data_IF_246976969757
#
_entry.id   IF_246976969757
#
_cell.length_a   1.000
_cell.length_b   1.000
_cell.length_c   1.000
_cell.angle_alpha   90.00
_cell.angle_beta   90.00
_cell.angle_gamma   90.00
#
_symmetry.space_group_name_H-M   'P 1'
#
loop_
_entity.id
_entity.type
_entity.pdbx_description
1 polymer ?
#
# COMPACT_ATOMS: atom_id res chain seq x y z
N UNK A 1 4.86 -13.11 32.18
CA UNK A 1 5.61 -11.83 31.81
C UNK A 1 4.45 -11.76 30.64
N UNK A 2 3.22 -11.11 30.83
CA UNK A 2 2.54 -10.65 30.16
C UNK A 2 2.86 -9.35 29.48
N UNK A 3 3.12 -9.52 28.08
CA UNK A 3 3.68 -8.51 27.49
C UNK A 3 2.82 -7.43 26.95
N UNK A 4 2.34 -6.21 27.01
CA UNK A 4 1.04 -5.31 26.97
C UNK A 4 1.64 -5.03 25.37
N UNK A 5 0.72 -5.79 24.51
CA UNK A 5 0.80 -5.23 23.11
C UNK A 5 0.36 -3.93 23.13
N UNK A 6 1.14 -2.91 23.42
CA UNK A 6 0.69 -1.24 23.09
C UNK A 6 0.51 -1.10 21.56
N UNK A 7 -0.86 -0.77 20.68
CA UNK A 7 -0.95 -0.52 19.63
C UNK A 7 0.47 0.67 19.86
N UNK A 8 1.22 0.83 18.56
CA UNK A 8 2.04 1.93 18.21
C UNK A 8 1.00 2.83 18.23
N UNK A 9 1.46 3.93 18.87
CA UNK A 9 0.62 5.34 18.47
C UNK A 9 0.40 5.78 17.30
N UNK A 10 1.57 5.88 15.84
CA UNK A 10 1.46 5.98 15.00
C UNK A 10 0.29 5.47 13.81
N UNK A 11 -0.07 3.92 14.53
CA UNK A 11 -0.74 3.02 13.79
C UNK A 11 -2.49 4.03 13.82
N UNK A 12 -2.63 4.97 14.91
CA UNK A 12 -3.74 5.56 15.41
C UNK A 12 -4.15 6.68 14.32
N UNK A 13 -2.73 7.12 14.06
CA UNK A 13 -2.49 8.31 13.41
C UNK A 13 -3.03 8.32 12.04
N UNK A 14 -1.94 6.90 11.48
CA UNK A 14 -2.15 6.86 10.08
C UNK A 14 -4.21 5.85 9.52
N UNK A 15 -4.64 5.56 10.77
CA UNK A 15 -5.51 5.35 10.54
C UNK A 15 -6.81 6.35 10.51
N UNK A 16 -6.09 7.73 11.05
CA UNK A 16 -7.29 8.93 10.48
C UNK A 16 -6.96 9.80 9.18
N UNK A 17 -5.56 9.16 8.98
CA UNK A 17 -4.72 10.06 8.20
C UNK A 17 -4.36 9.63 6.53
N UNK A 18 -5.12 7.93 6.31
CA UNK A 18 -5.17 7.10 5.16
C UNK A 18 -3.36 7.29 4.42
N UNK A 19 -4.02 7.39 3.28
CA UNK A 19 -2.83 6.77 2.19
C UNK A 19 -2.21 8.25 1.56
N UNK A 20 -1.08 9.19 1.93
CA UNK A 20 -0.35 10.27 1.13
C UNK A 20 -0.89 9.80 -0.49
N UNK A 21 -2.00 10.91 -1.23
CA UNK A 21 -1.75 10.52 -2.55
C UNK A 21 -1.85 12.06 -3.04
N UNK A 22 -0.97 11.92 -4.17
CA UNK A 22 -0.81 13.43 -5.10
C UNK A 22 -2.37 14.00 -5.15
N UNK A 23 -3.30 12.97 -5.54
CA UNK A 23 -4.80 13.84 -5.71
C UNK A 23 -4.76 14.39 -4.49
N UNK A 24 -4.79 13.61 -3.16
CA UNK A 24 -5.15 14.68 -1.92
C UNK A 24 -4.12 15.66 -1.66
N UNK A 25 -3.42 16.24 -2.34
CA UNK A 25 -2.98 17.01 -2.16
C UNK A 25 -3.39 18.48 -1.90
N UNK A 26 -3.41 19.25 -0.92
CA UNK A 26 -3.96 20.37 -0.56
C UNK A 26 -3.87 21.42 -1.07
N UNK A 27 -4.30 21.99 -2.60
CA UNK A 27 -3.43 22.69 -3.41
C UNK A 27 -4.30 24.13 -3.02
N UNK A 28 -3.82 25.11 -2.81
CA UNK A 28 -4.32 26.91 -2.71
C UNK A 28 -5.12 27.25 -4.02
N UNK A 29 -5.86 28.32 -4.15
CA UNK A 29 -6.74 28.10 -5.41
C UNK A 29 -5.88 28.63 -6.47
N UNK A 30 -4.66 29.16 -6.50
CA UNK A 30 -3.55 29.18 -7.33
C UNK A 30 -3.48 27.31 -8.14
N UNK A 31 -3.51 26.88 -6.86
CA UNK A 31 -2.83 25.63 -7.46
C UNK A 31 -4.14 24.52 -8.05
N UNK A 32 -5.42 24.91 -7.66
CA UNK A 32 -6.49 24.54 -8.42
C UNK A 32 -6.66 24.95 -9.89
N UNK A 33 -6.20 25.67 -10.13
CA UNK A 33 -6.76 26.61 -11.66
C UNK A 33 -5.32 25.87 -12.38
N UNK A 34 -3.91 26.24 -12.05
CA UNK A 34 -3.00 25.06 -12.36
C UNK A 34 -3.22 23.30 -12.39
N UNK A 35 -3.61 22.81 -11.80
CA UNK A 35 -4.51 21.53 -11.81
C UNK A 35 -5.41 21.17 -12.80
N UNK A 36 -6.23 22.05 -12.82
CA UNK A 36 -7.73 22.47 -14.42
C UNK A 36 -7.11 22.64 -15.36
N UNK A 37 -5.82 23.65 -15.53
CA UNK A 37 -4.81 23.55 -16.83
C UNK A 37 -4.50 22.19 -17.30
N UNK A 38 -3.43 21.84 -16.37
CA UNK A 38 -2.77 20.58 -16.72
C UNK A 38 -3.44 19.70 -16.97
N UNK A 39 -4.74 19.15 -16.19
CA UNK A 39 -5.51 17.87 -16.41
C UNK A 39 -6.65 18.13 -18.12
N UNK A 40 -6.43 19.44 -18.52
CA UNK A 40 -7.12 19.79 -19.43
C UNK A 40 -6.22 19.16 -20.75
N UNK A 41 -4.93 20.11 -20.97
CA UNK A 41 -3.53 19.84 -21.49
C UNK A 41 -2.83 18.15 -21.29
N UNK A 42 -3.04 17.59 -20.51
CA UNK A 42 -2.89 16.67 -19.77
C UNK A 42 -3.38 15.72 -20.44
N UNK A 43 -4.46 15.78 -21.19
CA UNK A 43 -5.40 14.60 -21.98
C UNK A 43 -4.39 14.26 -23.28
N UNK A 44 -5.26 12.98 -24.31
CA UNK A 44 -4.36 12.92 -25.55
C UNK A 44 -4.93 13.67 -26.42
N UNK A 45 -6.39 14.10 -25.84
CA UNK A 45 -6.81 15.21 -26.93
C UNK A 45 -6.19 16.66 -27.47
N UNK A 46 -5.01 16.60 -26.68
CA UNK A 46 -3.94 17.80 -26.34
C UNK A 46 -3.18 17.82 -27.80
N UNK A 47 -2.75 16.38 -27.81
CA UNK A 47 -1.64 16.13 -28.74
C UNK A 47 -2.15 16.06 -30.04
N UNK A 48 -3.43 15.86 -30.20
CA UNK A 48 -4.19 15.60 -31.41
C UNK A 48 -4.54 17.10 -31.91
N UNK A 49 -5.25 17.95 -30.96
CA UNK A 49 -5.31 19.34 -31.28
C UNK A 49 -4.30 20.00 -32.23
N UNK A 50 -2.73 19.83 -31.07
CA UNK A 50 -1.68 20.05 -31.89
C UNK A 50 -0.90 19.94 -33.09
N UNK A 51 -1.12 18.47 -33.51
CA UNK A 51 -1.40 17.63 -34.73
C UNK A 51 -2.05 18.57 -35.31
N UNK A 52 -2.91 18.77 -35.57
CA UNK A 52 -3.90 19.60 -36.38
C UNK A 52 -3.88 20.80 -36.84
N UNK A 53 -3.07 22.07 -36.04
CA UNK A 53 -2.81 23.00 -36.15
C UNK A 53 -1.72 23.08 -36.49
N UNK A 54 -0.22 21.97 -36.71
CA UNK A 54 0.67 22.17 -37.13
C UNK A 54 0.21 21.20 -38.66
N UNK A 55 -0.51 20.97 -38.96
CA UNK A 55 -0.91 20.50 -39.90
C UNK A 55 -1.68 22.15 -41.24
N UNK A 56 -1.68 22.58 -40.32
CA UNK A 56 -2.69 23.93 -40.98
C UNK A 56 -1.59 24.84 -41.35
N UNK A 57 -0.37 24.18 -40.77
CA UNK A 57 0.67 25.31 -40.81
C UNK A 57 1.64 24.98 -41.93
N UNK A 58 1.58 22.96 -42.62
CA UNK A 58 2.40 22.39 -43.02
C UNK A 58 2.51 23.27 -44.98
N UNK A 59 1.28 23.88 -45.32
CA UNK A 59 1.57 24.44 -46.90
C UNK A 59 2.42 25.85 -46.59
N UNK A 60 2.55 26.17 -46.04
CA UNK A 60 3.63 26.90 -45.15
C UNK A 60 4.98 26.96 -45.66
N UNK A 61 4.97 25.60 -44.89
CA UNK A 61 6.62 25.30 -45.04
C UNK A 61 6.60 24.24 -46.12
N UNK A 62 5.74 23.90 -46.91
CA UNK A 62 6.05 23.19 -48.79
C UNK A 62 6.84 24.19 -49.33
N UNK A 63 6.08 25.52 -49.05
CA UNK A 63 6.27 26.78 -50.17
C UNK A 63 7.76 27.24 -49.89
N UNK A 64 8.47 27.18 -48.88
CA UNK A 64 9.60 27.28 -47.75
C UNK A 64 10.78 26.26 -48.85
N UNK A 65 10.47 25.09 -48.97
CA UNK A 65 11.36 24.21 -49.55
C UNK A 65 11.83 22.89 -48.68
N UNK A 66 12.44 22.21 -49.40
CA UNK A 66 12.39 20.64 -48.50
C UNK A 66 13.51 21.36 -46.80
N UNK A 67 14.68 22.42 -46.98
CA UNK A 67 14.99 22.72 -45.71
C UNK A 67 14.18 23.10 -44.53
N UNK A 68 13.50 23.93 -45.05
CA UNK A 68 11.93 24.68 -44.31
C UNK A 68 11.19 23.66 -43.86
N UNK A 69 11.05 22.87 -44.62
CA UNK A 69 9.78 21.67 -44.01
C UNK A 69 10.72 20.54 -43.04
N UNK A 70 11.37 20.18 -43.25
CA UNK A 70 12.50 19.56 -42.20
C UNK A 70 12.69 20.35 -40.77
N UNK A 71 12.97 21.76 -40.99
CA UNK A 71 12.95 22.33 -39.90
C UNK A 71 11.62 22.92 -39.31
N UNK A 72 10.82 22.70 -39.85
CA UNK A 72 9.20 23.11 -39.23
C UNK A 72 8.61 21.60 -38.83
N UNK A 73 9.31 20.05 -38.90
CA UNK A 73 9.06 19.13 -38.79
C UNK A 73 9.51 18.64 -37.29
N UNK A 74 10.71 19.08 -37.26
CA UNK A 74 12.00 18.88 -36.48
C UNK A 74 11.06 19.73 -35.42
N UNK A 75 10.81 21.12 -35.47
CA UNK A 75 10.81 21.76 -34.19
C UNK A 75 9.12 22.19 -33.96
N UNK A 76 8.44 22.80 -34.84
CA UNK A 76 7.33 23.03 -34.78
C UNK A 76 6.40 22.07 -34.54
N UNK A 77 6.20 21.01 -35.68
CA UNK A 77 5.29 19.56 -35.43
C UNK A 77 6.16 18.58 -33.66
N UNK A 78 7.81 18.49 -34.11
CA UNK A 78 7.78 17.38 -32.83
C UNK A 78 7.55 18.01 -31.50
N UNK A 79 8.10 19.19 -31.55
CA UNK A 79 7.94 20.16 -30.15
C UNK A 79 7.18 19.85 -29.43
N UNK A 80 5.68 21.07 -30.60
CA UNK A 80 4.58 20.72 -29.56
C UNK A 80 3.99 19.56 -29.34
N UNK A 81 4.24 18.62 -30.28
CA UNK A 81 3.38 17.37 -29.52
C UNK A 81 4.40 16.55 -28.69
N UNK A 82 5.52 16.16 -28.85
CA UNK A 82 6.56 16.07 -27.61
C UNK A 82 5.85 16.47 -25.94
N UNK A 83 5.83 17.08 -25.84
CA UNK A 83 5.68 18.07 -24.82
C UNK A 83 3.87 18.00 -24.41
N UNK A 84 2.97 17.69 -25.23
CA UNK A 84 1.63 17.26 -24.79
C UNK A 84 2.30 15.92 -24.21
N UNK A 85 2.48 14.84 -25.12
CA UNK A 85 2.80 13.50 -24.71
C UNK A 85 3.39 13.22 -23.46
N UNK A 86 4.45 14.23 -23.22
CA UNK A 86 5.27 13.90 -22.08
C UNK A 86 4.55 14.35 -20.84
N UNK A 87 3.27 15.28 -20.87
CA UNK A 87 2.67 16.15 -19.78
C UNK A 87 1.58 14.52 -19.81
N UNK A 88 1.10 14.41 -20.77
CA UNK A 88 0.13 12.84 -20.99
C UNK A 88 0.55 11.88 -19.80
N UNK A 89 2.11 11.82 -20.08
CA UNK A 89 2.76 10.47 -19.76
C UNK A 89 2.69 10.48 -18.29
N UNK A 90 3.34 11.68 -17.70
CA UNK A 90 3.79 12.25 -16.48
C UNK A 90 2.10 11.78 -15.83
N UNK A 91 0.81 12.57 -15.91
CA UNK A 91 -0.09 12.29 -15.20
C UNK A 91 -0.71 10.95 -15.26
N UNK A 92 -0.48 10.12 -16.51
CA UNK A 92 -0.71 8.46 -16.12
C UNK A 92 0.20 8.35 -14.76
N UNK A 93 1.38 7.90 -15.17
CA UNK A 93 2.06 7.73 -14.25
C UNK A 93 1.89 8.20 -13.16
N UNK A 94 1.74 9.33 -12.55
CA UNK A 94 1.31 10.07 -10.97
C UNK A 94 -0.36 8.82 -11.06
N UNK A 95 -0.82 9.01 -11.59
CA UNK A 95 -2.57 8.26 -11.21
C UNK A 95 -1.89 6.54 -11.06
N UNK A 96 -0.87 6.31 -11.45
CA UNK A 96 -0.40 4.79 -11.49
C UNK A 96 -0.02 4.60 -9.99
N UNK A 97 0.85 5.62 -9.77
CA UNK A 97 1.69 5.48 -8.46
C UNK A 97 0.33 5.70 -7.62
N UNK A 98 -0.39 6.54 -7.30
CA UNK A 98 -1.06 6.89 -6.43
C UNK A 98 -1.59 5.38 -6.17
N UNK A 99 -2.74 4.44 -7.50
CA UNK A 99 -2.95 3.52 -7.24
C UNK A 99 -2.34 2.56 -6.48
N UNK A 100 -1.15 2.59 -7.01
CA UNK A 100 0.05 1.30 -6.06
C UNK A 100 0.52 1.88 -4.48
N UNK A 101 0.52 3.52 -4.74
CA UNK A 101 0.61 3.48 -2.71
C UNK A 101 -0.31 3.00 -2.21
N UNK A 102 -1.73 3.41 -2.78
CA UNK A 102 -3.35 2.54 -2.16
C UNK A 102 -3.46 1.32 -2.03
N UNK A 103 -2.77 0.49 -2.80
CA UNK A 103 -2.90 -0.64 -2.80
C UNK A 103 -1.76 -1.16 -1.97
N UNK A 104 -0.66 -0.89 -1.44
CA UNK A 104 0.55 -0.71 -0.59
C UNK A 104 -0.09 -0.51 0.99
N UNK A 105 -0.90 0.63 1.10
CA UNK A 105 -1.68 0.62 2.36
C UNK A 105 -2.19 -0.54 3.01
N UNK A 106 -3.38 -0.55 1.98
CA UNK A 106 -4.42 -1.80 2.17
C UNK A 106 -3.59 -3.03 2.77
N UNK A 107 -2.33 -3.70 1.89
CA UNK A 107 -1.79 -4.35 2.03
C UNK A 107 -0.92 -4.38 3.16
N UNK A 108 -0.50 -3.36 3.43
CA UNK A 108 0.06 -3.31 4.96
C UNK A 108 -1.24 -3.49 6.15
N UNK A 109 -2.42 -2.53 5.80
CA UNK A 109 -3.25 -3.11 7.24
C UNK A 109 -3.43 -4.33 7.12
N UNK A 110 -3.99 -5.31 6.20
CA UNK A 110 -4.53 -6.74 5.98
C UNK A 110 -2.68 -7.32 6.85
N UNK A 111 -1.82 -7.17 6.53
CA UNK A 111 -0.84 -7.58 7.08
C UNK A 111 -0.67 -7.35 8.92
N UNK A 112 -0.99 -6.22 9.00
CA UNK A 112 -1.08 -6.30 10.79
C UNK A 112 -2.15 -6.89 11.23
N UNK A 113 -3.92 -6.96 10.68
CA UNK A 113 -4.35 -7.64 10.61
C UNK A 113 -4.43 -8.84 11.34
N UNK A 114 -3.19 -9.50 10.39
CA UNK A 114 -2.80 -11.03 10.20
C UNK A 114 -1.31 -11.35 11.85
N UNK A 115 -1.07 -10.42 11.70
CA UNK A 115 -0.24 -10.02 12.53
C UNK A 115 -0.14 -10.56 14.15
N UNK A 116 -1.56 -9.28 14.64
CA UNK A 116 -2.58 -9.07 15.61
C UNK A 116 -3.10 -10.85 15.94
N UNK A 117 -3.85 -11.18 14.89
CA UNK A 117 -4.34 -12.91 15.05
C UNK A 117 -3.12 -13.69 15.08
N UNK A 118 -2.01 -13.40 14.71
CA UNK A 118 -0.89 -14.35 14.77
C UNK A 118 -0.38 -14.28 16.42
N UNK A 119 -0.34 -13.32 17.21
CA UNK A 119 -0.10 -12.56 18.03
C UNK A 119 -1.17 -13.58 19.13
N UNK A 120 -2.44 -13.24 19.06
CA UNK A 120 -3.53 -13.91 19.90
C UNK A 120 -3.50 -15.27 19.93
N UNK A 121 -3.13 -15.87 18.46
CA UNK A 121 -2.69 -17.47 18.42
C UNK A 121 -1.95 -17.93 19.26
N UNK A 122 -0.48 -16.98 19.50
CA UNK A 122 0.71 -17.42 20.31
C UNK A 122 0.34 -17.31 22.09
N UNK A 123 -0.37 -16.28 22.25
CA UNK A 123 -0.56 -16.58 23.28
C UNK A 123 -1.73 -17.71 23.95
N UNK A 124 -2.89 -18.06 22.90
CA UNK A 124 -3.65 -18.80 23.70
C UNK A 124 -2.73 -20.45 23.87
N UNK A 125 -1.99 -20.86 22.50
CA UNK A 125 -1.46 -21.93 22.38
C UNK A 125 0.02 -22.24 24.10
N UNK A 126 0.54 -20.47 23.88
CA UNK A 126 0.63 -20.70 25.55
C UNK A 126 0.46 -20.95 26.44
N UNK A 127 -0.85 -20.14 26.87
CA UNK A 127 -2.02 -20.53 28.24
C UNK A 127 -2.51 -21.98 27.91
N UNK A 128 -2.44 -22.92 26.77
CA UNK A 128 -3.54 -24.52 27.08
C UNK A 128 -1.86 -24.83 27.18
N UNK A 129 -0.65 -24.73 26.85
CA UNK A 129 0.72 -25.68 27.10
C UNK A 129 0.60 -25.28 28.54
N UNK A 130 0.66 -24.24 29.17
CA UNK A 130 0.72 -23.86 30.30
C UNK A 130 -0.57 -24.67 31.19
N UNK A 131 -1.60 -24.76 30.68
CA UNK A 131 -2.71 -25.55 31.32
C UNK A 131 -2.35 -26.90 30.70
N UNK A 132 -1.85 -28.08 30.11
CA UNK A 132 -1.32 -29.25 30.07
C UNK A 132 -0.24 -29.84 30.86
N UNK A 133 0.70 -28.82 30.84
CA UNK A 133 1.68 -29.00 31.94
C UNK A 133 1.21 -29.37 33.13
N UNK A 134 0.47 -27.87 33.88
CA UNK A 134 -0.16 -28.64 35.30
C UNK A 134 -0.82 -29.64 35.34
N UNK A 135 -1.89 -30.07 34.39
CA UNK A 135 -2.65 -31.17 34.54
C UNK A 135 -1.75 -32.72 34.39
N UNK A 136 -0.64 -32.57 33.49
CA UNK A 136 0.92 -33.93 33.55
C UNK A 136 0.97 -34.20 35.05
N UNK A 137 1.41 -32.29 35.61
CA UNK A 137 2.47 -32.88 37.22
C UNK A 137 1.22 -32.96 38.28
N UNK A 138 -0.53 -32.67 38.04
CA UNK A 138 -0.84 -33.35 39.20
C UNK A 138 -1.02 -34.29 39.11
N UNK A 139 -1.40 -34.90 37.81
CA UNK A 139 -1.55 -36.40 37.65
C UNK A 139 -0.32 -37.91 38.24
N UNK A 140 0.85 -36.78 37.71
CA UNK A 140 2.13 -37.46 38.41
C UNK A 140 2.26 -37.36 40.23
N UNK A 141 1.57 -36.45 40.20
CA UNK A 141 1.52 -36.43 42.62
C UNK A 141 0.71 -37.41 42.72
N UNK A 142 -0.97 -37.54 41.90
CA UNK A 142 -1.47 -38.95 42.39
C UNK A 142 -1.06 -40.32 42.11
N UNK A 143 0.08 -40.01 41.67
CA UNK A 143 0.21 -41.51 41.28
C UNK A 143 1.60 -41.95 42.28
N UNK A 144 1.61 -41.43 43.12
CA UNK A 144 3.41 -41.66 44.60
C UNK A 144 2.19 -41.80 45.38
N UNK A 145 1.20 -41.18 45.76
CA UNK A 145 0.29 -41.87 46.73
C UNK A 145 -0.92 -42.25 46.82
N UNK A 146 -0.50 -43.55 46.74
CA UNK A 146 -0.95 -45.31 47.18
C UNK A 146 -0.17 -45.27 48.69
N UNK A 147 -0.79 -45.25 50.06
CA UNK A 147 0.05 -45.57 51.15
C UNK A 147 -0.47 -47.01 51.70
N UNK A 148 0.78 -47.90 51.40
CA UNK A 148 0.58 -49.10 52.21
C UNK A 148 -0.39 -48.96 53.24
N UNK A 149 -1.42 -49.27 53.26
CA UNK A 149 -1.90 -49.33 54.50
C UNK A 149 -2.60 -51.10 54.10
N UNK A 150 -1.82 -52.01 55.07
CA UNK A 150 -2.37 -53.26 55.54
C UNK A 150 -1.51 -53.90 56.77
N UNK A 151 -1.92 -53.03 57.38
CA UNK A 151 -1.54 -53.93 58.93
C UNK A 151 -2.91 -54.69 58.83
N UNK A 152 -2.80 -55.90 59.30
CA UNK A 152 -3.76 -57.28 60.00
C UNK A 152 -2.78 -57.61 61.43
N UNK A 153 -2.82 -57.38 62.67
CA UNK A 153 -2.53 -57.17 63.83
C UNK A 153 -3.63 -58.81 64.17
N UNK A 154 -2.89 -60.15 63.91
CA UNK A 154 -3.56 -61.22 64.44
C UNK A 154 -2.96 -62.64 63.76
N UNK A 155 -1.80 -63.67 64.58
CA UNK A 155 -1.27 -64.59 64.78
C UNK A 155 -1.09 -65.37 66.20
N UNK A 156 -1.98 -66.28 66.67
CA UNK A 156 -1.39 -67.17 67.54
C UNK A 156 -0.33 -68.59 66.90
N UNK A 157 0.74 -68.75 67.94
CA UNK A 157 1.02 -69.73 68.19
C UNK A 157 2.29 -70.23 68.41
#
# INVERSE_FOLDING_TARGET
MKTEHLPNQRLKEREKTGPHLTVQEHLGLNGRIALVITNAVGTMWCAYVFAVIALISLPSAIQGGVSTLIAWIAQTFLQLVLLSVIMVGQKVAAAASDKQALQTYKDAEALLNIQDEMHRLIEINNSLTEAIHRAVMAKGTSTAEQPNVSGDPSRPA
#
